data_IF_960796775355
#
_entry.id   IF_960796775355
#
_cell.length_a   1.000
_cell.length_b   1.000
_cell.length_c   1.000
_cell.angle_alpha   90.00
_cell.angle_beta   90.00
_cell.angle_gamma   90.00
#
_symmetry.space_group_name_H-M   'P 1'
#
loop_
_entity.id
_entity.type
_entity.pdbx_description
1 polymer ?
#
# COMPACT_ATOMS: atom_id res chain seq x y z
N UNK A 1 -16.29 -23.84 46.08
CA UNK A 1 -14.59 -24.17 46.15
C UNK A 1 -14.77 -24.26 44.74
N UNK A 2 -16.06 -25.14 44.30
CA UNK A 2 -15.73 -25.27 42.27
C UNK A 2 -15.77 -23.79 41.72
N UNK A 3 -16.24 -23.08 41.96
CA UNK A 3 -16.80 -21.78 41.13
C UNK A 3 -15.50 -20.90 41.41
N UNK A 4 -14.44 -20.98 42.06
CA UNK A 4 -12.90 -20.30 42.24
C UNK A 4 -12.50 -21.03 41.77
N UNK A 5 -12.40 -22.60 41.55
CA UNK A 5 -11.50 -23.41 40.59
C UNK A 5 -11.52 -22.95 39.02
N UNK A 6 -12.75 -23.35 38.98
CA UNK A 6 -13.43 -22.28 37.76
C UNK A 6 -12.69 -21.56 36.60
N UNK A 7 -12.60 -20.15 38.06
CA UNK A 7 -12.43 -19.04 37.93
C UNK A 7 -10.63 -18.78 37.94
N UNK A 8 -10.09 -19.70 38.32
CA UNK A 8 -8.50 -20.05 38.32
C UNK A 8 -8.21 -20.84 37.03
N UNK A 9 -9.09 -21.62 36.23
CA UNK A 9 -8.68 -21.89 35.40
C UNK A 9 -9.19 -20.85 34.02
N UNK A 10 -10.39 -20.15 34.10
CA UNK A 10 -10.60 -19.30 33.12
C UNK A 10 -9.63 -18.08 32.95
N UNK A 11 -8.98 -17.80 34.21
CA UNK A 11 -8.07 -16.79 34.37
C UNK A 11 -6.67 -17.34 33.40
N UNK A 12 -5.91 -18.45 33.95
CA UNK A 12 -5.18 -19.00 33.15
C UNK A 12 -4.95 -18.96 31.91
N UNK A 13 -6.22 -19.53 31.56
CA UNK A 13 -5.97 -19.67 29.93
C UNK A 13 -6.49 -18.56 29.31
N UNK A 14 -6.40 -17.46 29.78
CA UNK A 14 -6.42 -15.95 29.79
C UNK A 14 -5.25 -15.65 29.47
N UNK A 15 -4.55 -15.51 30.51
CA UNK A 15 -2.68 -15.15 30.74
C UNK A 15 -2.13 -16.02 29.75
N UNK A 16 -2.34 -17.44 29.18
CA UNK A 16 -1.71 -18.06 28.15
C UNK A 16 -2.22 -17.79 26.70
N UNK A 17 -3.38 -17.10 26.38
CA UNK A 17 -3.48 -16.73 25.36
C UNK A 17 -2.95 -15.12 24.98
N UNK A 18 -2.68 -14.47 26.23
CA UNK A 18 -2.13 -13.20 26.12
C UNK A 18 -0.78 -13.38 25.90
N UNK A 19 0.00 -13.98 26.71
CA UNK A 19 1.16 -14.59 26.75
C UNK A 19 1.71 -14.87 25.01
N UNK A 20 0.97 -16.10 24.46
CA UNK A 20 0.98 -16.69 23.06
C UNK A 20 0.84 -15.36 22.04
N UNK A 21 -0.36 -14.17 22.01
CA UNK A 21 -0.07 -13.45 20.96
C UNK A 21 0.89 -12.67 21.02
N UNK A 22 1.37 -12.15 22.63
CA UNK A 22 2.65 -11.01 22.88
C UNK A 22 3.77 -11.73 22.28
N UNK A 23 4.22 -13.12 22.06
CA UNK A 23 5.01 -14.09 21.67
C UNK A 23 5.04 -13.78 19.92
N UNK A 24 3.62 -13.89 19.41
CA UNK A 24 3.58 -14.12 18.18
C UNK A 24 4.23 -12.88 17.50
N UNK A 25 3.41 -11.58 18.59
CA UNK A 25 3.86 -10.45 18.29
C UNK A 25 5.22 -10.04 17.87
N UNK A 26 5.42 -9.98 19.32
CA UNK A 26 7.34 -10.08 19.46
C UNK A 26 8.32 -10.39 17.68
N UNK A 27 7.96 -11.83 17.72
CA UNK A 27 8.34 -12.10 16.53
C UNK A 27 8.09 -11.29 14.95
N UNK A 28 7.16 -11.02 14.86
CA UNK A 28 6.49 -10.47 13.52
C UNK A 28 7.53 -8.86 13.45
N UNK A 29 7.56 -8.15 14.65
CA UNK A 29 8.14 -7.29 15.03
C UNK A 29 9.65 -7.14 14.67
N UNK A 30 10.13 -8.10 14.34
CA UNK A 30 11.82 -8.05 14.27
C UNK A 30 12.36 -7.09 12.87
N UNK A 31 12.36 -6.24 12.81
CA UNK A 31 12.66 -5.62 11.52
C UNK A 31 14.21 -6.23 10.41
N UNK A 32 14.76 -6.63 11.45
CA UNK A 32 16.68 -7.68 10.85
C UNK A 32 15.90 -8.57 10.41
N UNK A 33 14.93 -9.51 10.86
CA UNK A 33 14.56 -10.63 9.88
C UNK A 33 13.73 -10.59 8.48
N UNK A 34 13.22 -9.50 8.76
CA UNK A 34 12.86 -8.97 7.24
C UNK A 34 13.99 -8.76 6.41
N UNK A 35 15.10 -7.78 6.69
CA UNK A 35 16.08 -7.60 5.88
C UNK A 35 16.56 -8.92 5.21
N UNK A 36 16.81 -9.51 6.41
CA UNK A 36 17.50 -10.81 6.04
C UNK A 36 16.86 -11.90 5.00
N UNK A 37 15.32 -11.78 4.71
CA UNK A 37 14.56 -12.43 4.50
C UNK A 37 14.72 -11.96 3.38
N UNK A 38 14.69 -10.57 2.80
CA UNK A 38 14.75 -9.51 1.03
C UNK A 38 15.66 -10.43 0.67
N UNK A 39 17.16 -9.54 1.57
CA UNK A 39 18.49 -9.91 0.62
C UNK A 39 18.58 -11.84 0.19
N UNK A 40 17.99 -12.89 1.09
CA UNK A 40 17.43 -13.92 0.61
C UNK A 40 17.38 -14.10 -0.83
N UNK A 41 16.01 -13.31 -0.94
CA UNK A 41 15.38 -13.09 -2.14
C UNK A 41 15.85 -12.42 -2.93
N UNK A 42 16.16 -11.61 -3.03
CA UNK A 42 17.43 -10.77 -3.63
C UNK A 42 18.62 -11.64 -4.22
N UNK A 43 18.82 -12.71 -3.73
CA UNK A 43 20.42 -12.87 -4.19
C UNK A 43 19.82 -14.61 -4.98
N UNK A 44 18.59 -14.62 -4.60
CA UNK A 44 18.32 -16.00 -4.75
C UNK A 44 16.60 -15.75 -6.39
N UNK A 45 16.97 -15.34 -6.90
CA UNK A 45 16.09 -14.69 -8.09
C UNK A 45 15.39 -16.09 -8.52
N UNK A 46 16.54 -17.16 -8.94
CA UNK A 46 15.20 -18.04 -9.32
C UNK A 46 14.05 -18.85 -8.13
N UNK A 47 14.70 -18.72 -7.03
CA UNK A 47 13.50 -18.57 -5.65
C UNK A 47 12.56 -18.16 -5.50
N UNK A 48 12.93 -16.49 -5.69
CA UNK A 48 11.87 -15.78 -5.29
C UNK A 48 10.47 -15.65 -6.92
N UNK A 49 10.99 -15.72 -8.00
CA UNK A 49 9.90 -16.31 -8.89
C UNK A 49 9.17 -17.32 -8.84
N UNK A 50 9.54 -18.37 -8.05
CA UNK A 50 9.16 -19.43 -8.05
C UNK A 50 8.00 -19.08 -6.39
N UNK A 51 8.14 -18.67 -5.87
CA UNK A 51 7.50 -18.34 -4.50
C UNK A 51 6.79 -17.68 -4.61
N UNK A 52 6.39 -16.14 -5.84
CA UNK A 52 5.47 -15.11 -5.64
C UNK A 52 4.51 -15.57 -6.75
N UNK A 53 4.82 -17.04 -7.61
CA UNK A 53 4.37 -17.22 -8.72
C UNK A 53 5.01 -16.32 -10.28
N UNK A 54 5.82 -17.11 -11.08
CA UNK A 54 6.48 -15.99 -12.25
C UNK A 54 5.00 -15.35 -13.07
N UNK A 55 5.46 -14.72 -13.90
CA UNK A 55 4.47 -13.94 -14.47
C UNK A 55 4.22 -14.26 -16.18
N UNK A 56 2.87 -14.55 -16.24
CA UNK A 56 2.68 -15.99 -17.69
C UNK A 56 3.06 -14.59 -18.55
N UNK A 57 2.79 -13.46 -18.84
CA UNK A 57 3.37 -12.53 -19.56
C UNK A 57 4.71 -12.62 -20.25
N UNK A 58 5.30 -12.35 -18.83
CA UNK A 58 6.87 -12.34 -19.17
C UNK A 58 7.17 -13.75 -19.58
N UNK A 59 6.64 -14.94 -18.94
CA UNK A 59 7.06 -16.71 -19.59
C UNK A 59 6.83 -16.40 -21.07
N UNK A 60 5.69 -15.77 -21.51
CA UNK A 60 5.42 -16.21 -22.60
C UNK A 60 6.01 -15.36 -23.71
N UNK A 61 6.39 -14.45 -23.15
CA UNK A 61 7.26 -13.30 -24.03
C UNK A 61 8.88 -13.78 -24.01
N UNK A 62 9.41 -14.29 -23.27
CA UNK A 62 10.71 -15.05 -23.08
C UNK A 62 10.54 -16.30 -23.65
N UNK A 63 9.83 -16.81 -24.30
CA UNK A 63 9.29 -18.07 -24.83
C UNK A 63 10.01 -19.54 -24.10
N UNK A 64 9.57 -18.91 -22.38
CA UNK A 64 9.76 -19.90 -21.56
C UNK A 64 8.19 -20.65 -21.03
N UNK A 65 8.57 -21.92 -20.32
CA UNK A 65 7.54 -22.44 -19.21
C UNK A 65 7.59 -21.30 -17.83
N UNK A 66 6.23 -21.10 -17.78
CA UNK A 66 5.66 -20.28 -16.67
C UNK A 66 6.66 -21.16 -15.05
N UNK A 67 7.67 -20.27 -14.38
CA UNK A 67 8.00 -21.14 -13.17
C UNK A 67 6.92 -21.04 -12.25
N UNK A 68 6.25 -22.09 -11.34
CA UNK A 68 5.63 -22.37 -10.82
C UNK A 68 6.28 -23.07 -9.47
N UNK A 69 6.12 -22.93 -8.24
CA UNK A 69 6.40 -23.59 -7.48
C UNK A 69 5.77 -25.29 -7.51
N UNK A 70 6.68 -25.56 -7.05
CA UNK A 70 6.21 -27.21 -7.47
C UNK A 70 6.23 -27.75 -5.64
N UNK A 71 6.15 -26.59 -5.11
CA UNK A 71 6.37 -27.13 -3.36
C UNK A 71 5.41 -26.34 -3.07
N UNK A 72 4.41 -26.84 -1.50
CA UNK A 72 3.17 -26.07 -0.77
C UNK A 72 4.34 -24.46 -0.65
N UNK A 73 3.84 -23.50 -0.74
CA UNK A 73 4.40 -22.24 -0.08
C UNK A 73 5.24 -22.25 1.28
N UNK A 74 4.20 -23.14 2.09
CA UNK A 74 4.68 -23.18 3.36
C UNK A 74 6.69 -23.36 3.72
N UNK A 75 7.01 -24.68 2.63
CA UNK A 75 8.11 -25.18 2.43
C UNK A 75 9.01 -24.16 1.59
N UNK A 76 8.98 -22.74 1.24
CA UNK A 76 9.52 -22.09 0.61
C UNK A 76 10.04 -21.18 2.09
N UNK A 77 9.04 -20.66 2.58
CA UNK A 77 8.73 -19.79 3.71
C UNK A 77 10.12 -20.61 4.50
N UNK A 78 9.88 -22.38 4.82
CA UNK A 78 10.87 -22.60 5.46
C UNK A 78 12.70 -22.55 5.25
N UNK A 79 12.15 -22.57 3.77
CA UNK A 79 13.71 -21.97 3.69
C UNK A 79 14.43 -20.97 4.20
N UNK A 80 13.72 -19.56 3.86
CA UNK A 80 13.71 -18.71 4.01
C UNK A 80 14.26 -18.32 5.71
N UNK A 81 13.12 -19.30 6.08
CA UNK A 81 13.62 -18.99 8.04
C UNK A 81 14.72 -19.42 8.21
N UNK A 82 15.13 -20.85 7.62
CA UNK A 82 16.48 -21.85 7.77
C UNK A 82 17.80 -20.43 7.69
N UNK A 83 17.52 -19.83 6.58
CA UNK A 83 18.77 -18.91 6.19
C UNK A 83 18.90 -18.16 7.08
N UNK A 84 17.47 -16.99 7.76
CA UNK A 84 17.29 -16.14 8.52
C UNK A 84 17.80 -16.37 10.05
N UNK A 85 17.68 -17.44 10.36
CA UNK A 85 17.96 -18.30 11.92
C UNK A 85 19.57 -18.59 12.16
N UNK A 86 19.94 -18.69 10.85
CA UNK A 86 21.30 -20.03 10.49
C UNK A 86 22.50 -18.28 10.76
N UNK A 87 21.83 -16.99 10.13
CA UNK A 87 22.49 -15.87 9.99
C UNK A 87 23.23 -15.74 11.08
N UNK A 88 24.53 -15.10 11.38
CA UNK A 88 25.41 -14.82 12.19
C UNK A 88 25.02 -13.66 13.11
N UNK A 89 24.22 -12.69 12.95
CA UNK A 89 23.51 -11.68 13.19
C UNK A 89 22.16 -11.93 14.41
N UNK A 90 21.81 -13.45 14.17
CA UNK A 90 20.49 -13.55 14.89
C UNK A 90 20.66 -14.15 16.37
N UNK A 91 20.43 -13.69 16.93
CA UNK A 91 20.71 -13.74 19.09
C UNK A 91 20.66 -15.29 19.09
N UNK A 92 21.51 -16.17 19.76
CA UNK A 92 21.44 -17.83 20.03
C UNK A 92 19.91 -17.95 20.54
N UNK A 93 19.24 -17.07 21.15
CA UNK A 93 17.91 -17.76 21.89
C UNK A 93 16.71 -17.78 20.86
N UNK A 94 16.81 -16.89 19.87
CA UNK A 94 16.29 -17.28 18.92
C UNK A 94 16.58 -18.81 17.62
N UNK A 95 17.38 -18.77 17.19
CA UNK A 95 18.08 -20.17 16.88
C UNK A 95 17.26 -21.06 17.52
N UNK A 96 18.04 -21.53 19.04
CA UNK A 96 17.43 -22.29 20.27
C UNK A 96 16.15 -22.84 19.08
N UNK A 97 15.18 -21.58 19.85
CA UNK A 97 13.92 -21.14 19.59
C UNK A 97 13.40 -22.06 17.86
N UNK A 98 14.06 -21.66 17.05
CA UNK A 98 13.98 -22.03 15.76
C UNK A 98 13.77 -23.78 15.86
N UNK A 99 15.35 -24.18 15.94
CA UNK A 99 15.37 -25.49 16.18
C UNK A 99 14.60 -26.37 16.83
N UNK A 100 13.89 -25.34 17.98
CA UNK A 100 12.42 -26.65 18.55
C UNK A 100 11.43 -26.34 17.72
N UNK A 101 11.38 -25.55 17.04
CA UNK A 101 9.79 -25.71 16.22
C UNK A 101 9.94 -24.59 15.34
N UNK A 102 10.61 -25.14 14.04
CA UNK A 102 10.60 -24.53 12.81
C UNK A 102 9.87 -24.29 11.87
N UNK A 103 8.39 -25.20 11.37
CA UNK A 103 7.29 -25.24 10.75
C UNK A 103 6.73 -23.36 11.71
N UNK A 104 6.79 -23.22 13.45
CA UNK A 104 6.22 -22.23 13.28
C UNK A 104 6.87 -20.76 12.91
N UNK A 105 8.26 -20.91 12.33
CA UNK A 105 8.23 -19.63 11.74
C UNK A 105 8.80 -19.34 10.49
N UNK A 106 8.45 -21.18 9.49
CA UNK A 106 7.49 -20.42 8.47
C UNK A 106 6.25 -20.07 8.36
N UNK A 107 5.33 -20.03 8.99
CA UNK A 107 3.85 -20.11 9.13
C UNK A 107 4.00 -18.26 9.31
N UNK A 108 4.77 -18.08 10.64
CA UNK A 108 4.95 -16.10 10.83
C UNK A 108 5.43 -15.90 9.83
N UNK A 109 6.82 -16.14 9.00
CA UNK A 109 7.36 -15.38 7.98
C UNK A 109 5.87 -14.82 6.67
N UNK A 110 5.60 -16.25 6.81
CA UNK A 110 3.95 -16.43 5.62
C UNK A 110 3.09 -15.43 5.73
N UNK A 111 2.61 -15.30 7.17
CA UNK A 111 1.52 -14.48 7.26
C UNK A 111 2.30 -12.80 7.61
N UNK A 112 3.81 -12.53 7.98
CA UNK A 112 4.07 -11.24 7.79
C UNK A 112 4.06 -10.83 6.60
N UNK A 113 4.81 -11.82 5.22
CA UNK A 113 4.55 -11.28 3.99
C UNK A 113 3.56 -11.03 3.22
N UNK A 114 2.49 -12.18 3.74
CA UNK A 114 0.38 -11.64 3.27
C UNK A 114 1.07 -10.58 3.66
N UNK A 115 0.79 -10.33 4.98
CA UNK A 115 0.68 -8.57 5.73
C UNK A 115 1.27 -7.21 4.61
N UNK A 116 2.51 -7.95 4.61
CA UNK A 116 3.60 -6.15 3.66
C UNK A 116 2.88 -6.49 2.13
N UNK A 117 2.42 -7.44 1.72
CA UNK A 117 1.61 -7.33 0.45
C UNK A 117 0.57 -6.50 0.50
N UNK A 118 -0.03 -6.59 1.34
CA UNK A 118 -1.85 -6.04 1.52
C UNK A 118 -1.48 -4.65 1.30
N UNK A 119 -0.38 -4.69 2.81
CA UNK A 119 -0.24 -2.71 2.77
C UNK A 119 0.79 -2.46 1.66
N UNK A 120 1.39 -2.70 0.51
CA UNK A 120 2.04 -2.35 -0.24
C UNK A 120 0.48 -2.00 -1.69
N UNK A 121 -0.31 -3.29 -1.80
CA UNK A 121 -1.27 -2.98 -2.55
C UNK A 121 -1.89 -1.36 -2.26
N UNK A 122 -2.12 -1.66 -1.04
CA UNK A 122 -3.16 -0.04 -0.45
C UNK A 122 -2.37 0.70 -0.76
N UNK A 123 -0.67 1.17 -0.72
CA UNK A 123 0.02 2.26 -0.91
C UNK A 123 0.01 2.36 -2.81
N UNK A 124 0.18 1.14 -3.30
CA UNK A 124 0.06 1.20 -4.56
C UNK A 124 -1.27 1.72 -5.34
N UNK A 125 -2.20 1.30 -4.72
CA UNK A 125 -3.78 2.04 -5.48
C UNK A 125 -3.36 3.67 -4.74
N UNK A 126 -2.85 3.28 -3.51
CA UNK A 126 -3.07 5.31 -3.19
C UNK A 126 -2.39 6.01 -4.22
N UNK A 127 -1.01 5.65 -5.37
CA UNK A 127 -0.16 5.85 -5.89
C UNK A 127 -1.13 6.34 -7.35
N UNK A 128 -1.85 5.26 -7.54
CA UNK A 128 -2.54 5.10 -8.57
C UNK A 128 -3.67 6.27 -8.74
N UNK A 129 -4.70 6.26 -7.46
CA UNK A 129 -5.41 7.46 -6.81
C UNK A 129 -5.17 8.54 -6.92
N UNK A 130 -3.89 8.88 -6.88
CA UNK A 130 -3.42 10.25 -6.72
C UNK A 130 -2.81 10.65 -8.10
N UNK A 131 -3.06 9.67 -9.45
CA UNK A 131 -2.38 9.90 -10.59
C UNK A 131 -1.01 9.98 -10.76
N UNK A 132 -0.17 9.30 -9.54
CA UNK A 132 0.88 9.25 -9.36
C UNK A 132 1.77 8.04 -10.47
N UNK A 133 0.80 6.98 -10.55
CA UNK A 133 0.92 5.93 -11.33
C UNK A 133 0.65 5.17 -12.74
N UNK A 134 0.93 6.62 -12.91
CA UNK A 134 1.26 6.64 -14.41
C UNK A 134 3.06 6.21 -14.75
N UNK A 135 3.30 5.54 -15.24
CA UNK A 135 4.25 5.25 -15.67
C UNK A 135 5.27 6.17 -16.22
N UNK A 136 6.26 7.00 -16.44
CA UNK A 136 7.25 8.08 -17.34
C UNK A 136 6.83 7.56 -18.68
N UNK A 137 6.94 6.40 -18.81
CA UNK A 137 6.41 5.82 -20.15
C UNK A 137 5.46 6.14 -20.68
N UNK A 138 4.00 5.79 -20.24
CA UNK A 138 2.83 6.06 -20.13
C UNK A 138 2.28 7.28 -20.38
N UNK A 139 3.03 8.20 -19.43
CA UNK A 139 3.12 10.07 -19.48
C UNK A 139 3.79 10.56 -21.15
N UNK A 140 4.72 9.72 -21.34
CA UNK A 140 5.51 10.28 -22.30
C UNK A 140 4.82 10.09 -23.92
N UNK A 141 4.13 9.23 -24.03
CA UNK A 141 2.86 8.40 -25.28
C UNK A 141 2.13 9.38 -25.04
N UNK A 142 1.28 9.62 -24.49
CA UNK A 142 0.32 10.74 -24.21
C UNK A 142 0.18 12.21 -24.30
N UNK A 143 1.59 12.90 -24.15
CA UNK A 143 1.94 13.98 -24.09
C UNK A 143 2.96 14.67 -25.46
N UNK A 144 2.49 13.87 -26.56
CA UNK A 144 3.45 14.08 -27.85
C UNK A 144 2.88 15.67 -28.64
N UNK A 145 3.47 16.77 -27.16
CA UNK A 145 3.18 17.98 -28.05
C UNK A 145 3.33 19.06 -27.21
N UNK A 146 3.31 18.91 -26.39
CA UNK A 146 3.62 20.05 -24.75
C UNK A 146 4.46 19.67 -23.84
N UNK A 147 5.52 20.80 -24.42
CA UNK A 147 7.27 20.75 -23.62
C UNK A 147 7.78 19.55 -22.88
N UNK A 148 8.28 18.52 -23.00
CA UNK A 148 8.22 17.31 -22.50
C UNK A 148 9.05 17.39 -21.19
N UNK A 149 9.84 18.19 -21.12
CA UNK A 149 11.22 18.30 -19.89
C UNK A 149 10.07 19.48 -18.52
N UNK A 150 9.23 20.11 -18.66
CA UNK A 150 8.45 20.35 -17.19
C UNK A 150 7.53 19.86 -16.74
N UNK A 151 7.30 18.50 -17.71
CA UNK A 151 6.14 17.56 -17.02
C UNK A 151 6.84 16.24 -16.47
N UNK A 152 8.27 16.39 -16.83
CA UNK A 152 8.54 14.68 -16.49
C UNK A 152 9.31 15.45 -15.16
N UNK A 153 10.44 16.33 -14.94
CA UNK A 153 10.46 17.08 -13.61
C UNK A 153 9.44 17.16 -12.50
N UNK A 154 7.79 17.49 -12.96
CA UNK A 154 6.99 17.86 -12.48
C UNK A 154 6.73 16.56 -11.79
N UNK A 155 6.43 15.73 -12.59
CA UNK A 155 5.83 14.15 -12.01
C UNK A 155 6.71 13.12 -11.60
N UNK A 156 8.03 13.48 -11.58
CA UNK A 156 9.48 13.06 -11.31
C UNK A 156 9.16 13.32 -9.63
N UNK A 157 8.83 14.70 -9.56
CA UNK A 157 8.83 15.19 -8.11
C UNK A 157 7.65 14.98 -7.32
N UNK A 158 6.66 14.74 -8.00
CA UNK A 158 5.26 14.13 -7.19
C UNK A 158 5.39 12.58 -6.64
N UNK A 159 6.04 11.71 -7.78
CA UNK A 159 6.23 10.10 -7.01
C UNK A 159 7.17 9.87 -6.26
N UNK A 160 8.08 11.00 -6.62
CA UNK A 160 9.42 11.13 -5.36
C UNK A 160 8.53 11.44 -4.18
N UNK A 161 7.68 12.31 -3.79
CA UNK A 161 7.55 13.20 -2.84
C UNK A 161 6.28 12.17 -1.94
N UNK A 162 5.93 11.04 -3.07
CA UNK A 162 4.72 10.11 -2.65
C UNK A 162 5.75 8.60 -1.98
N UNK A 163 6.65 8.63 -2.96
CA UNK A 163 7.70 7.17 -2.26
C UNK A 163 8.23 7.70 -1.19
N UNK A 164 8.67 8.76 -1.02
CA UNK A 164 9.18 9.47 0.49
C UNK A 164 8.58 9.38 1.43
N UNK A 165 6.92 9.45 1.21
CA UNK A 165 6.16 9.32 2.46
C UNK A 165 5.84 8.08 2.74
N UNK A 166 5.89 6.99 1.59
CA UNK A 166 5.42 5.24 1.99
C UNK A 166 6.95 4.99 2.66
N UNK A 167 8.24 5.11 2.25
CA UNK A 167 9.00 4.93 2.93
C UNK A 167 9.60 4.76 4.02
N UNK A 168 8.30 5.94 4.48
CA UNK A 168 8.83 6.27 6.17
C UNK A 168 7.87 5.48 6.93
N UNK A 169 6.55 4.93 5.96
CA UNK A 169 5.59 4.31 6.62
C UNK A 169 6.09 2.45 6.60
N UNK A 170 6.91 2.33 5.31
CA UNK A 170 7.21 1.05 4.94
C UNK A 170 8.96 1.19 4.43
N UNK A 171 9.71 0.93 5.41
CA UNK A 171 10.88 1.06 5.42
C UNK A 171 11.31 0.37 3.96
N UNK A 172 10.78 -1.13 3.51
CA UNK A 172 11.73 -2.16 2.57
C UNK A 172 10.78 -1.76 1.53
N UNK A 173 9.80 -0.90 0.89
CA UNK A 173 9.46 -0.35 -0.07
C UNK A 173 10.15 -0.79 -1.02
N UNK A 174 11.47 -0.21 -1.60
CA UNK A 174 12.19 -0.35 -3.13
C UNK A 174 12.43 -1.64 -3.29
N UNK A 175 12.97 -2.43 -2.02
CA UNK A 175 13.28 -3.92 -2.23
C UNK A 175 12.14 -4.54 -2.65
N UNK A 176 10.85 -4.81 -1.88
CA UNK A 176 9.82 -5.12 -2.30
C UNK A 176 8.94 -4.49 -2.85
N UNK A 177 8.88 -3.36 -3.66
CA UNK A 177 8.21 -3.01 -5.10
C UNK A 177 9.13 -3.50 -6.36
N UNK A 178 10.52 -3.81 -6.02
CA UNK A 178 11.33 -4.24 -7.61
C UNK A 178 10.67 -5.72 -7.31
N UNK A 179 10.27 -6.55 -6.12
CA UNK A 179 10.19 -8.10 -6.43
C UNK A 179 8.25 -7.78 -6.95
N UNK A 180 7.26 -6.92 -6.23
CA UNK A 180 6.24 -7.35 -6.82
C UNK A 180 5.56 -6.12 -7.70
N UNK A 181 6.60 -5.37 -7.96
CA UNK A 181 6.03 -4.38 -9.56
C UNK A 181 5.83 -5.17 -10.56
N UNK A 182 7.03 -6.17 -10.92
CA UNK A 182 7.24 -7.30 -12.21
C UNK A 182 6.00 -8.18 -12.10
N UNK A 183 5.13 -8.58 -11.28
CA UNK A 183 4.22 -9.72 -10.72
C UNK A 183 2.68 -9.24 -11.05
N UNK A 184 2.14 -9.20 -12.61
CA UNK A 184 0.67 -9.30 -13.20
C UNK A 184 -0.37 -8.54 -11.54
N UNK A 185 -0.47 -9.93 -11.17
CA UNK A 185 -1.37 -9.95 -9.90
C UNK A 185 -1.34 -8.69 -8.75
N UNK A 186 -0.38 -7.99 -8.93
CA UNK A 186 0.16 -6.94 -7.89
C UNK A 186 -0.34 -4.99 -8.52
N UNK A 187 0.13 -5.57 -9.77
CA UNK A 187 0.12 -4.31 -9.94
C UNK A 187 -1.38 -4.26 -10.94
N UNK A 188 -2.29 -3.42 -9.79
CA UNK A 188 -3.65 -3.04 -10.70
C UNK A 188 -3.64 -2.26 -12.06
N UNK A 189 -2.90 -2.59 -12.82
CA UNK A 189 -3.02 -2.41 -14.10
C UNK A 189 -5.02 -2.81 -14.16
N UNK A 190 -5.91 -1.50 -13.42
CA UNK A 190 -7.00 -1.51 -13.75
C UNK A 190 -7.24 -1.58 -15.25
N UNK A 191 -7.66 -2.56 -15.15
CA UNK A 191 -8.36 -2.99 -16.88
C UNK A 191 -9.47 -1.66 -17.37
N UNK A 192 -8.60 -0.50 -17.52
CA UNK A 192 -8.58 0.55 -18.12
C UNK A 192 -9.01 -0.01 -19.70
N UNK A 193 -10.01 -0.92 -19.55
CA UNK A 193 -10.76 -0.84 -21.01
C UNK A 193 -11.24 0.51 -21.68
N UNK A 194 -11.50 1.41 -21.18
CA UNK A 194 -10.89 2.84 -21.44
C UNK A 194 -9.69 2.86 -22.02
N UNK A 195 -9.24 2.81 -22.87
CA UNK A 195 -8.59 3.70 -23.77
C UNK A 195 -9.23 4.47 -24.18
N UNK A 196 -8.70 5.73 -23.76
CA UNK A 196 -9.31 7.57 -23.85
C UNK A 196 -9.69 7.44 -25.27
N UNK A 197 -11.19 7.69 -25.28
CA UNK A 197 -12.09 7.84 -26.07
C UNK A 197 -12.92 6.12 -26.80
N UNK A 198 -12.92 4.96 -25.80
CA UNK A 198 -14.10 4.81 -25.60
C UNK A 198 -15.05 5.17 -24.71
N UNK A 199 -15.90 5.50 -25.44
CA UNK A 199 -17.20 5.59 -24.46
C UNK A 199 -18.11 4.41 -24.17
N UNK A 200 -17.62 3.53 -23.06
CA UNK A 200 -18.43 2.43 -22.47
C UNK A 200 -19.73 2.92 -21.93
N UNK A 201 -20.00 4.10 -22.26
CA UNK A 201 -21.76 4.25 -21.47
C UNK A 201 -22.23 4.34 -23.00
N UNK A 202 -21.80 4.51 -24.08
CA UNK A 202 -23.21 4.22 -24.83
C UNK A 202 -22.73 2.99 -25.36
N UNK A 203 -21.87 1.85 -25.21
CA UNK A 203 -21.85 0.64 -25.75
C UNK A 203 -22.65 -0.10 -24.86
N UNK A 204 -22.71 0.61 -23.31
CA UNK A 204 -23.75 -0.09 -22.57
C UNK A 204 -24.85 0.02 -22.78
N UNK A 205 -25.21 1.83 -23.06
CA UNK A 205 -26.32 2.05 -23.58
C UNK A 205 -27.38 1.46 -24.99
N UNK A 206 -26.16 0.82 -26.16
CA UNK A 206 -26.88 -0.39 -27.14
C UNK A 206 -27.14 -1.59 -26.47
N UNK A 207 -26.41 -1.98 -25.31
CA UNK A 207 -26.67 -2.98 -24.82
C UNK A 207 -28.00 -3.52 -24.32
N UNK A 208 -28.67 -2.30 -23.37
CA UNK A 208 -29.70 -2.02 -23.44
C UNK A 208 -31.02 -1.70 -24.22
N UNK A 209 -30.44 -1.08 -24.98
CA UNK A 209 -31.69 -0.66 -26.37
C UNK A 209 -31.50 -1.93 -26.96
N UNK A 210 -31.06 -2.78 -27.14
CA UNK A 210 -30.86 -4.04 -28.19
C UNK A 210 -31.81 -4.96 -27.65
N UNK A 211 -31.95 -4.98 -26.72
CA UNK A 211 -33.36 -5.99 -26.06
C UNK A 211 -34.53 -5.12 -25.70
N UNK A 212 -34.85 -4.08 -26.22
CA UNK A 212 -35.91 -3.41 -26.39
C UNK A 212 -36.83 -3.54 -27.89
N UNK A 213 -36.49 -4.55 -29.06
CA UNK A 213 -37.26 -4.98 -29.95
C UNK A 213 -38.29 -5.88 -29.11
N UNK A 214 -39.57 -5.30 -29.13
CA UNK A 214 -40.70 -6.28 -28.46
C UNK A 214 -40.81 -7.46 -29.61
N UNK A 215 -40.67 -9.03 -28.77
CA UNK A 215 -40.92 -10.49 -29.45
C UNK A 215 -42.85 -9.83 -29.37
N UNK A 216 -43.65 -9.40 -30.02
CA UNK A 216 -44.77 -9.46 -30.50
C UNK A 216 -44.83 -10.54 -31.59
N UNK A 217 -44.94 -11.68 -31.17
CA UNK A 217 -45.08 -12.66 -32.25
C UNK A 217 -45.66 -14.50 -30.87
N UNK A 218 -46.74 -14.28 -30.58
CA UNK A 218 -47.48 -14.75 -30.00
C UNK A 218 -48.88 -15.79 -30.60
N UNK A 219 -48.46 -16.39 -32.14
CA UNK A 219 -49.52 -17.44 -32.96
C UNK A 219 -48.55 -18.54 -32.08
N UNK A 220 -50.05 -19.59 -31.07
CA UNK A 220 -50.88 -19.96 -31.57
C UNK A 220 -51.27 -20.42 -33.29
N UNK A 221 -50.32 -21.72 -33.08
CA UNK A 221 -51.12 -22.74 -34.38
C UNK A 221 -50.93 -24.31 -33.90
N UNK A 222 -51.66 -24.65 -33.37
CA UNK A 222 -51.50 -26.39 -32.85
C UNK A 222 -51.93 -27.09 -34.00
N UNK A 223 -51.57 -28.88 -33.73
CA UNK A 223 -51.53 -29.47 -34.61
C UNK A 223 -50.08 -30.21 -34.94
N UNK A 224 -49.79 -31.12 -34.35
CA UNK A 224 -50.11 -32.59 -34.80
C UNK A 224 -49.59 -33.22 -36.38
N UNK A 225 -49.38 -34.52 -35.96
CA UNK A 225 -49.05 -35.33 -36.94
C UNK A 225 -47.64 -35.89 -37.59
N UNK A 226 -46.83 -36.71 -37.24
CA UNK A 226 -46.15 -37.89 -38.11
C UNK A 226 -45.66 -37.56 -39.25
N UNK A 227 -44.65 -37.45 -39.74
CA UNK A 227 -44.14 -37.91 -41.26
C UNK A 227 -42.36 -38.25 -40.71
N UNK A 228 -42.43 -40.40 -41.16
CA UNK A 228 -41.27 -40.69 -41.71
C UNK A 228 -40.44 -39.91 -42.75
N UNK A 229 -39.23 -39.10 -42.39
CA UNK A 229 -38.34 -39.33 -43.80
C UNK A 229 -37.12 -39.71 -43.65
N UNK A 230 -36.82 -41.04 -44.12
CA UNK A 230 -34.93 -41.38 -44.65
C UNK A 230 -34.41 -40.16 -45.24
N UNK A 231 -33.53 -39.39 -44.44
CA UNK A 231 -32.32 -39.05 -45.54
C UNK A 231 -31.06 -39.65 -44.90
N UNK A 232 -30.44 -40.61 -45.55
CA UNK A 232 -29.12 -40.49 -45.72
C UNK A 232 -28.48 -40.11 -46.64
N UNK A 233 -26.95 -39.98 -45.93
CA UNK A 233 -25.88 -39.34 -47.05
C UNK A 233 -25.05 -38.15 -46.76
N UNK A 234 -23.65 -38.89 -46.10
CA UNK A 234 -22.59 -38.33 -46.45
C UNK A 234 -21.72 -36.52 -45.96
N UNK A 235 -21.31 -36.68 -45.41
CA UNK A 235 -20.16 -35.30 -45.17
C UNK A 235 -19.19 -35.36 -44.32
N UNK A 236 -17.92 -35.55 -44.42
CA UNK A 236 -16.86 -35.23 -43.70
C UNK A 236 -16.61 -34.19 -43.43
N UNK A 237 -16.21 -33.17 -42.15
CA UNK A 237 -16.29 -32.05 -42.09
C UNK A 237 -16.15 -32.19 -40.57
N UNK A 238 -14.64 -32.03 -40.05
CA UNK A 238 -14.26 -32.50 -38.21
C UNK A 238 -13.89 -31.09 -38.36
N UNK A 239 -14.25 -29.31 -37.81
CA UNK A 239 -13.44 -28.52 -37.83
C UNK A 239 -13.71 -28.12 -36.73
N UNK A 240 -12.69 -28.48 -35.98
CA UNK A 240 -12.19 -28.06 -34.33
C UNK A 240 -12.67 -26.56 -33.74
N UNK A 241 -14.03 -25.73 -33.44
CA UNK A 241 -13.30 -24.80 -32.86
C UNK A 241 -13.06 -24.76 -30.97
N UNK A 242 -12.89 -23.54 -30.85
CA UNK A 242 -12.03 -24.25 -28.88
C UNK A 242 -12.58 -23.81 -27.90
N UNK A 243 -13.09 -24.65 -27.23
CA UNK A 243 -13.75 -24.78 -25.93
C UNK A 243 -13.17 -22.89 -25.38
N UNK A 244 -14.19 -22.53 -24.97
CA UNK A 244 -15.19 -21.61 -24.16
C UNK A 244 -14.61 -22.61 -22.44
N UNK A 245 -13.40 -22.70 -21.94
CA UNK A 245 -13.27 -23.28 -20.40
C UNK A 245 -13.44 -21.90 -19.65
N UNK A 246 -14.54 -22.31 -18.59
CA UNK A 246 -14.75 -22.05 -17.40
C UNK A 246 -14.22 -21.44 -16.81
N UNK A 247 -14.75 -20.39 -16.19
CA UNK A 247 -14.33 -19.63 -15.11
C UNK A 247 -14.98 -20.15 -14.15
N UNK A 248 -13.66 -20.59 -13.33
CA UNK A 248 -13.13 -21.86 -12.01
C UNK A 248 -13.42 -20.31 -11.33
N UNK A 249 -14.32 -20.12 -10.28
CA UNK A 249 -14.25 -19.35 -8.84
C UNK A 249 -12.86 -20.13 -8.31
N UNK A 250 -12.40 -19.77 -7.70
CA UNK A 250 -11.77 -20.20 -6.49
C UNK A 250 -11.86 -19.89 -5.31
N UNK A 251 -13.17 -20.18 -4.62
CA UNK A 251 -13.34 -19.87 -3.05
C UNK A 251 -12.18 -20.62 -2.38
N UNK A 252 -11.03 -20.07 -1.72
CA UNK A 252 -10.25 -19.90 -0.95
C UNK A 252 -10.82 -20.76 0.56
N UNK A 253 -11.76 -21.46 0.72
CA UNK A 253 -11.98 -22.06 1.85
C UNK A 253 -11.16 -22.52 2.95
N UNK A 254 -10.52 -21.72 3.91
CA UNK A 254 -9.62 -21.78 5.09
C UNK A 254 -9.93 -23.34 6.03
N UNK A 255 -9.11 -24.63 5.35
CA UNK A 255 -9.13 -25.76 6.10
C UNK A 255 -8.82 -25.29 7.11
N UNK A 256 -9.32 -24.93 8.10
CA UNK A 256 -8.51 -25.06 10.17
C UNK A 256 -8.57 -26.66 10.28
N UNK A 257 -6.95 -27.31 9.62
CA UNK A 257 -6.27 -28.00 10.33
C UNK A 257 -6.10 -28.12 11.74
N UNK A 258 -6.62 -28.35 12.80
CA UNK A 258 -6.22 -28.43 14.18
C UNK A 258 -5.31 -29.91 14.18
N UNK A 259 -4.42 -29.46 14.64
CA UNK A 259 -3.33 -30.40 14.88
C UNK A 259 -3.41 -30.65 16.31
N UNK A 260 -3.67 -32.02 16.05
CA UNK A 260 -3.75 -32.72 18.03
C UNK A 260 -2.76 -33.83 18.11
N UNK A 261 -1.85 -32.94 18.59
CA UNK A 261 -0.50 -33.69 19.58
C UNK A 261 -1.48 -35.20 20.42
N UNK A 262 -1.08 -36.71 20.60
CA UNK A 262 -1.50 -37.01 21.26
C UNK A 262 -0.46 -37.32 22.26
N UNK A 263 -0.70 -37.72 23.90
CA UNK A 263 -0.09 -38.63 24.19
C UNK A 263 -1.17 -39.03 25.04
N UNK A 264 -0.62 -40.56 25.85
CA UNK A 264 -1.44 -41.32 26.34
C UNK A 264 -1.86 -41.06 27.54
N UNK A 265 -3.35 -41.14 27.99
CA UNK A 265 -3.74 -40.71 29.14
C UNK A 265 -4.57 -41.97 29.44
N UNK A 266 -4.08 -42.67 31.13
CA UNK A 266 -4.65 -43.76 31.21
C UNK A 266 -5.71 -43.48 31.83
N UNK A 267 -6.57 -44.88 31.30
CA UNK A 267 -8.08 -45.28 31.54
C UNK A 267 -8.13 -45.79 33.12
N UNK A 268 -9.11 -44.34 33.06
CA UNK A 268 -9.67 -44.67 34.97
C UNK A 268 -11.10 -44.56 34.24
N UNK A 269 -11.78 -45.53 34.83
CA UNK A 269 -13.06 -46.18 34.47
C UNK A 269 -13.86 -45.42 35.60
N UNK A 270 -15.19 -44.40 34.55
CA UNK A 270 -15.84 -43.87 35.73
C UNK A 270 -17.51 -44.33 35.60
N UNK A 271 -17.98 -44.83 36.46
CA UNK A 271 -19.37 -45.48 36.10
C UNK A 271 -20.24 -44.51 35.83
N UNK A 272 -21.03 -45.04 34.94
CA UNK A 272 -22.36 -44.35 34.32
C UNK A 272 -23.53 -43.89 35.06
N UNK A 273 -23.81 -42.72 35.57
CA UNK A 273 -24.72 -41.99 36.59
C UNK A 273 -25.70 -41.78 35.25
N UNK A 274 -26.70 -42.69 35.54
CA UNK A 274 -27.80 -42.81 35.10
C UNK A 274 -28.25 -41.04 35.12
N UNK A 275 -29.04 -40.21 33.98
CA UNK A 275 -29.48 -39.00 33.92
C UNK A 275 -31.09 -39.25 32.99
N UNK A 276 -31.81 -39.20 33.12
CA UNK A 276 -33.12 -38.89 32.87
C UNK A 276 -33.03 -38.47 31.58
N UNK A 277 -33.94 -39.04 30.48
CA UNK A 277 -33.86 -38.50 28.97
C UNK A 277 -35.75 -38.47 28.73
N UNK A 278 -36.31 -38.07 29.35
CA UNK A 278 -37.80 -38.17 28.62
C UNK A 278 -37.66 -36.63 28.28
N UNK A 279 -37.89 -36.59 27.17
CA UNK A 279 -38.39 -35.76 26.23
C UNK A 279 -38.28 -36.01 24.95
N UNK A 280 -39.99 -36.36 24.93
CA UNK A 280 -40.36 -36.46 23.64
C UNK A 280 -40.11 -35.53 22.71
N UNK A 281 -39.45 -36.02 21.54
CA UNK A 281 -39.81 -34.76 20.47
C UNK A 281 -41.58 -34.82 19.69
N UNK A 282 -42.28 -34.15 19.66
CA UNK A 282 -43.39 -34.52 18.69
C UNK A 282 -42.45 -34.32 17.55
N UNK A 283 -43.38 -35.30 16.39
CA UNK A 283 -42.90 -34.89 15.30
C UNK A 283 -44.15 -33.95 14.64
N UNK A 284 -43.77 -32.79 14.50
CA UNK A 284 -44.46 -31.91 13.79
C UNK A 284 -44.20 -31.62 12.36
N UNK A 285 -44.79 -31.75 11.41
CA UNK A 285 -44.83 -31.82 9.92
C UNK A 285 -44.35 -30.59 9.78
N UNK A 286 -43.66 -30.62 8.58
CA UNK A 286 -42.78 -29.64 7.70
C UNK A 286 -44.25 -28.89 7.36
N UNK A 287 -44.85 -27.83 7.88
CA UNK A 287 -45.71 -26.61 7.53
C UNK A 287 -44.46 -25.84 6.75
N UNK A 288 -44.47 -25.59 5.28
CA UNK A 288 -44.21 -24.93 4.51
C UNK A 288 -44.67 -23.24 4.66
N UNK A 289 -44.77 -22.31 5.61
CA UNK A 289 -44.99 -21.79 5.60
C UNK A 289 -44.49 -21.13 4.58
N UNK A 290 -45.07 -20.37 3.39
CA UNK A 290 -44.31 -19.66 2.30
C UNK A 290 -43.93 -18.20 3.02
N UNK A 291 -43.16 -17.58 3.56
CA UNK A 291 -42.75 -16.00 3.85
C UNK A 291 -43.85 -15.41 2.98
N UNK A 292 -44.70 -15.07 2.93
CA UNK A 292 -44.90 -13.45 1.56
C UNK A 292 -43.97 -12.75 1.72
N UNK A 293 -43.36 -12.51 0.28
CA UNK A 293 -42.11 -11.40 1.19
C UNK A 293 -43.24 -9.91 0.69
N UNK A 294 -43.22 -9.23 1.76
CA UNK A 294 -43.65 -7.84 1.57
C UNK A 294 -43.29 -7.19 1.37
N UNK A 295 -43.55 -6.57 0.09
CA UNK A 295 -42.95 -5.50 -1.02
C UNK A 295 -43.17 -4.53 -0.40
N UNK A 296 -43.85 -3.94 0.22
CA UNK A 296 -44.08 -2.73 1.20
C UNK A 296 -42.55 -2.49 1.99
N UNK A 297 -42.59 -3.63 2.90
CA UNK A 297 -41.16 -3.57 3.37
C UNK A 297 -40.18 -3.58 2.76
N UNK A 298 -39.65 -3.70 1.67
CA UNK A 298 -38.28 -3.54 1.25
C UNK A 298 -38.59 -2.46 0.69
N UNK A 299 -39.78 -1.31 0.06
CA UNK A 299 -39.62 -0.37 -0.62
C UNK A 299 -39.09 0.62 0.45
N UNK A 300 -39.77 0.28 2.33
CA UNK A 300 -39.36 0.64 3.37
C UNK A 300 -38.24 1.21 3.54
N UNK A 301 -37.34 -0.12 3.65
CA UNK A 301 -35.93 -0.67 4.09
C UNK A 301 -35.06 0.41 2.85
N UNK A 302 -35.39 0.54 1.52
CA UNK A 302 -34.56 0.93 0.52
C UNK A 302 -34.68 3.06 0.73
N UNK A 303 -35.73 3.12 1.01
CA UNK A 303 -36.12 4.55 1.13
C UNK A 303 -35.43 4.68 2.64
N UNK A 304 -35.30 3.93 3.81
CA UNK A 304 -34.64 4.47 5.10
C UNK A 304 -32.71 4.61 4.23
N UNK A 305 -32.31 3.41 3.77
CA UNK A 305 -31.16 3.55 3.13
C UNK A 305 -30.48 4.50 2.42
N UNK A 306 -31.50 5.00 1.52
CA UNK A 306 -31.34 5.97 0.75
C UNK A 306 -31.05 7.06 1.83
N UNK A 307 -31.98 7.19 2.70
CA UNK A 307 -32.25 8.54 3.71
C UNK A 307 -30.60 8.50 4.37
N UNK A 308 -30.41 7.25 5.02
CA UNK A 308 -29.13 7.22 5.75
C UNK A 308 -27.79 7.81 4.91
N UNK A 309 -27.41 6.75 3.42
CA UNK A 309 -26.39 7.00 2.47
C UNK A 309 -26.45 8.52 2.61
N UNK A 310 -27.82 9.63 1.87
CA UNK A 310 -27.55 11.10 1.99
C UNK A 310 -27.27 11.43 3.38
N UNK A 311 -27.45 11.58 4.32
CA UNK A 311 -27.02 11.74 5.93
C UNK A 311 -25.40 11.32 5.83
N UNK A 312 -25.27 10.11 5.29
CA UNK A 312 -23.09 9.75 5.25
C UNK A 312 -22.33 11.02 4.95
N UNK A 313 -23.13 10.97 3.19
CA UNK A 313 -23.09 12.02 2.26
C UNK A 313 -22.68 13.74 2.72
N UNK A 314 -23.38 14.28 3.43
CA UNK A 314 -23.88 15.39 4.30
C UNK A 314 -22.51 15.11 5.27
N UNK A 315 -22.51 14.42 5.97
CA UNK A 315 -21.16 14.61 7.11
C UNK A 315 -19.93 14.47 6.76
N UNK A 316 -19.65 13.39 5.67
CA UNK A 316 -18.42 13.48 4.79
C UNK A 316 -18.16 15.49 4.32
N UNK A 317 -19.27 15.60 3.42
CA UNK A 317 -18.64 16.77 2.52
C UNK A 317 -18.53 17.90 4.36
N UNK A 318 -19.48 17.92 5.37
CA UNK A 318 -19.02 18.65 6.42
C UNK A 318 -17.89 18.59 6.93
N UNK A 319 -17.01 17.36 7.41
CA UNK A 319 -15.71 16.93 7.16
C UNK A 319 -14.88 17.43 6.46
N UNK A 320 -15.38 17.56 5.35
CA UNK A 320 -14.61 17.91 4.09
C UNK A 320 -14.16 19.48 4.10
N UNK A 321 -15.18 20.45 4.49
CA UNK A 321 -14.69 21.84 4.76
C UNK A 321 -13.97 22.22 5.85
N UNK A 322 -14.41 21.24 6.89
CA UNK A 322 -13.48 21.94 8.55
C UNK A 322 -12.25 21.35 8.17
N UNK A 323 -11.61 20.49 7.23
CA UNK A 323 -10.27 20.03 6.69
C UNK A 323 -9.74 21.32 5.72
N UNK A 324 -10.70 21.97 4.66
CA UNK A 324 -10.15 22.80 4.07
C UNK A 324 -9.95 24.57 5.08
N UNK A 325 -11.24 24.34 5.84
CA UNK A 325 -10.51 25.34 6.97
C UNK A 325 -9.14 25.24 7.95
N UNK A 326 -9.06 24.77 8.19
CA UNK A 326 -8.05 23.84 8.66
C UNK A 326 -6.08 24.47 8.20
N UNK A 327 -6.71 23.49 6.72
CA UNK A 327 -5.73 23.97 6.03
C UNK A 327 -5.34 25.76 5.61
N UNK A 328 -6.46 26.58 5.11
CA UNK A 328 -6.38 28.08 4.94
C UNK A 328 -6.09 28.60 6.27
N UNK A 329 -6.72 28.26 7.72
CA UNK A 329 -5.76 28.87 8.91
C UNK A 329 -4.27 28.73 8.68
N UNK A 330 -3.61 27.31 8.35
CA UNK A 330 -2.56 26.64 8.81
C UNK A 330 -1.32 27.48 7.35
N UNK A 331 -2.11 27.87 6.25
CA UNK A 331 -1.36 29.03 5.53
C UNK A 331 -1.59 30.38 6.01
N UNK A 332 -2.29 30.94 6.52
CA UNK A 332 -2.44 32.06 6.61
C UNK A 332 -1.81 32.36 8.08
N UNK A 333 -1.05 31.39 9.05
CA UNK A 333 -0.25 31.24 9.82
C UNK A 333 1.08 31.42 9.59
N UNK A 334 1.23 30.81 8.52
CA UNK A 334 2.53 30.47 7.99
C UNK A 334 2.91 31.90 6.86
N UNK A 335 1.70 32.62 6.28
CA UNK A 335 2.15 33.87 6.08
C UNK A 335 2.47 35.16 6.98
N UNK A 336 1.36 35.07 8.01
CA UNK A 336 1.61 35.76 9.13
C UNK A 336 3.26 35.49 9.66
N UNK A 337 4.06 34.87 9.66
CA UNK A 337 5.25 34.30 9.89
C UNK A 337 6.69 35.07 8.68
N UNK A 338 6.45 34.66 7.58
CA UNK A 338 7.57 34.92 6.80
C UNK A 338 7.13 36.43 6.56
N UNK A 339 5.50 37.17 7.18
CA UNK A 339 5.86 38.61 6.77
C UNK A 339 6.29 39.24 7.34
N UNK A 340 6.82 38.77 9.18
CA UNK A 340 7.04 38.86 10.31
C UNK A 340 8.50 38.64 9.73
N UNK A 341 8.85 37.30 9.22
CA UNK A 341 10.69 37.55 9.19
C UNK A 341 10.37 38.70 7.81
N UNK A 342 10.38 38.91 6.89
CA UNK A 342 10.54 40.25 6.42
C UNK A 342 10.80 41.17 6.35
N UNK A 343 10.39 41.44 7.58
CA UNK A 343 10.11 43.24 8.13
C UNK A 343 11.02 43.19 9.01
N UNK A 344 11.73 41.93 10.12
CA UNK A 344 12.97 42.08 10.36
C UNK A 344 14.13 41.82 9.63
N UNK A 345 13.95 40.95 8.53
CA UNK A 345 15.18 41.21 7.68
C UNK A 345 15.42 42.75 7.13
N UNK A 346 14.29 43.36 6.91
CA UNK A 346 14.45 45.17 5.84
C UNK A 346 14.60 45.82 7.63
N UNK A 347 14.63 45.62 8.61
CA UNK A 347 14.97 46.20 10.08
C UNK A 347 15.90 46.08 10.14
N UNK A 348 16.88 44.52 9.99
CA UNK A 348 18.33 44.68 9.93
C UNK A 348 19.13 45.12 8.63
N UNK A 349 18.29 45.20 7.65
CA UNK A 349 19.42 45.89 6.56
C UNK A 349 19.35 47.83 6.32
N UNK A 350 18.43 47.93 7.23
CA UNK A 350 18.17 49.40 7.48
C UNK A 350 19.37 49.81 8.62
N UNK A 351 19.18 48.91 10.12
CA UNK A 351 19.94 48.80 10.36
C UNK A 351 21.59 49.51 10.49
N UNK A 352 22.01 48.07 9.93
CA UNK A 352 23.20 48.36 8.77
C UNK A 352 23.53 48.99 7.73
N UNK A 353 22.60 49.67 7.06
CA UNK A 353 22.82 50.78 5.95
C UNK A 353 22.95 51.99 7.28
N UNK A 354 22.65 52.36 8.54
CA UNK A 354 22.69 53.52 9.35
C UNK A 354 23.85 53.19 9.79
N UNK A 355 24.63 52.31 10.18
CA UNK A 355 25.43 52.21 10.66
C UNK A 355 26.79 52.36 9.27
N UNK A 356 26.34 51.70 8.72
CA UNK A 356 28.19 52.35 7.19
C UNK A 356 27.48 53.70 7.25
N UNK A 357 26.38 54.75 7.14
CA UNK A 357 26.31 56.03 7.17
C UNK A 357 27.09 56.88 8.12
N UNK A 358 26.84 55.91 9.37
CA UNK A 358 27.30 56.47 10.45
C UNK A 358 29.19 56.39 10.94
N UNK A 359 29.60 55.64 10.62
CA UNK A 359 30.77 54.91 9.96
C UNK A 359 31.65 55.88 9.42
N UNK A 360 30.95 56.38 8.07
CA UNK A 360 31.11 56.80 7.02
C UNK A 360 31.25 58.38 7.09
N UNK A 361 30.45 58.85 7.76
CA UNK A 361 30.32 60.49 8.39
C UNK A 361 31.60 60.49 9.53
N UNK A 362 31.92 59.92 10.17
CA UNK A 362 33.24 59.86 11.06
C UNK A 362 34.55 59.69 10.53
N UNK A 363 34.74 58.85 9.49
CA UNK A 363 35.68 59.19 8.21
C UNK A 363 35.80 59.98 7.63
N UNK A 364 35.05 60.79 7.29
CA UNK A 364 34.68 61.98 6.18
C UNK A 364 35.43 63.09 6.72
N UNK A 365 34.68 63.21 8.58
CA UNK A 365 35.75 64.47 8.56
C UNK A 365 37.05 64.63 8.64
N UNK A 366 37.79 63.27 9.22
CA UNK A 366 39.42 63.68 8.85
C UNK A 366 40.05 63.85 7.82
N UNK A 367 39.59 63.76 6.51
CA UNK A 367 40.25 64.14 5.16
C UNK A 367 40.47 65.34 4.52
N UNK A 368 39.30 66.18 5.35
CA UNK A 368 39.70 67.68 5.18
C UNK A 368 40.46 68.60 5.45
N UNK A 369 41.86 67.95 6.45
CA UNK A 369 42.66 69.35 6.71
C UNK A 369 44.53 68.31 5.82
N UNK A 370 44.49 67.86 5.35
CA UNK A 370 45.52 67.55 4.21
C UNK A 370 45.63 67.91 3.18
N UNK A 371 46.57 69.04 3.48
CA UNK A 371 46.58 69.79 2.06
C UNK A 371 47.25 68.85 0.63
N UNK A 372 47.09 68.96 -0.56
CA UNK A 372 47.27 68.56 -1.31
C UNK A 372 49.33 68.42 -1.92
N UNK A 373 49.74 67.56 -1.26
CA UNK A 373 51.43 67.07 -1.51
C UNK A 373 51.50 66.36 -2.40
N UNK A 374 52.14 67.56 -4.06
CA UNK A 374 51.93 67.12 -5.04
C UNK A 374 52.40 65.63 -5.15
N UNK A 375 52.33 65.06 -6.07
CA UNK A 375 52.65 63.85 -6.06
C UNK A 375 53.95 64.11 -7.54
N UNK A 376 55.37 63.81 -7.06
CA UNK A 376 56.37 63.79 -7.56
C UNK A 376 56.57 62.88 -9.14
N UNK A 377 55.93 63.09 -10.27
CA UNK A 377 56.62 62.39 -11.11
C UNK A 377 57.59 61.99 -11.32
N UNK A 378 57.65 60.27 -11.17
CA UNK A 378 58.91 59.53 -11.55
C UNK A 378 58.81 58.66 -10.85
N UNK A 379 58.58 57.18 -11.57
CA UNK A 379 58.65 56.07 -11.45
C UNK A 379 57.55 54.91 -12.25
N UNK A 380 57.91 54.79 -13.74
CA UNK A 380 57.98 53.92 -14.68
C UNK A 380 58.24 52.09 -14.06
N UNK A 381 57.67 51.68 -13.65
CA UNK A 381 57.26 50.36 -12.74
C UNK A 381 56.93 49.62 -13.24
N UNK A 382 57.41 49.09 -14.75
CA UNK A 382 57.09 47.52 -15.69
C UNK A 382 57.13 46.45 -14.63
N UNK A 383 55.60 46.07 -14.52
CA UNK A 383 55.57 44.62 -13.51
C UNK A 383 55.00 43.56 -14.83
N UNK A 384 56.49 42.82 -14.74
CA UNK A 384 56.10 41.60 -16.14
C UNK A 384 55.64 40.73 -15.09
N UNK A 385 54.47 40.23 -16.00
CA UNK A 385 54.11 38.53 -16.04
C UNK A 385 54.57 37.38 -15.38
N UNK A 386 54.02 37.13 -13.94
CA UNK A 386 53.80 36.23 -13.03
C UNK A 386 52.44 35.56 -13.43
N UNK A 387 51.95 34.87 -14.03
CA UNK A 387 51.07 33.79 -13.35
C UNK A 387 51.33 32.66 -13.01
N UNK A 388 50.14 32.84 -11.74
CA UNK A 388 50.15 31.27 -10.99
C UNK A 388 49.00 30.57 -11.60
N UNK A 389 49.00 29.35 -11.23
CA UNK A 389 48.48 28.31 -11.83
C UNK A 389 46.96 28.07 -11.58
N UNK A 390 46.21 28.37 -12.53
CA UNK A 390 44.78 27.65 -12.50
C UNK A 390 44.18 26.37 -12.17
N UNK A 391 44.51 26.06 -10.60
CA UNK A 391 44.28 25.14 -10.04
C UNK A 391 42.99 25.62 -8.96
N UNK A 392 41.86 25.46 -9.13
CA UNK A 392 40.58 26.16 -8.27
C UNK A 392 39.85 24.75 -8.44
N UNK A 393 40.03 23.80 -8.04
CA UNK A 393 38.40 22.91 -7.22
C UNK A 393 37.46 23.46 -6.91
N UNK A 394 36.36 23.54 -7.68
CA UNK A 394 35.00 24.52 -6.97
C UNK A 394 34.71 23.29 -6.22
N UNK A 395 35.17 23.33 -4.90
CA UNK A 395 34.04 22.25 -3.93
C UNK A 395 33.06 24.06 -3.92
N UNK A 396 31.97 23.26 -3.85
CA UNK A 396 30.77 23.52 -3.35
C UNK A 396 30.47 22.68 -1.86
N UNK A 397 31.10 23.05 -0.88
CA UNK A 397 30.71 22.60 0.27
C UNK A 397 29.54 23.50 0.55
N UNK A 398 28.25 23.53 0.10
CA UNK A 398 27.29 24.08 0.89
C UNK A 398 27.24 23.61 1.99
N UNK A 399 27.47 24.28 3.05
CA UNK A 399 27.53 23.94 4.61
C UNK A 399 25.59 23.93 4.71
N UNK A 400 25.49 22.98 5.01
CA UNK A 400 23.95 22.62 5.84
C UNK A 400 24.21 22.36 6.94
N UNK A 401 24.47 24.12 7.54
CA UNK A 401 24.12 24.05 9.37
C UNK A 401 22.65 23.43 9.18
N UNK A 402 22.90 22.16 9.70
CA UNK A 402 22.23 21.58 11.00
C UNK A 402 21.33 22.04 11.54
N UNK A 403 20.34 22.92 11.61
CA UNK A 403 19.19 23.16 12.44
C UNK A 403 19.08 22.05 13.23
N UNK A 404 19.34 21.68 14.16
CA UNK A 404 18.95 20.63 15.70
C UNK A 404 17.87 21.23 15.93
N UNK A 405 16.37 21.19 15.41
CA UNK A 405 15.47 21.51 16.25
C UNK A 405 15.16 20.59 17.13
N UNK A 406 16.05 21.45 18.55
CA UNK A 406 15.49 20.29 19.50
C UNK A 406 14.14 20.42 19.65
N UNK A 407 13.04 19.36 19.66
CA UNK A 407 11.75 19.36 20.52
C UNK A 407 11.88 18.70 21.56
N UNK A 408 12.92 19.41 22.79
CA UNK A 408 13.02 18.81 23.94
C UNK A 408 12.32 19.97 24.99
N UNK A 409 10.72 20.76 24.29
CA UNK A 409 10.22 21.24 26.00
C UNK A 409 8.98 21.77 25.47
N UNK A 410 7.91 20.90 25.38
CA UNK A 410 6.45 21.98 25.23
C UNK A 410 5.97 20.85 26.29
N UNK A 411 5.98 20.90 27.55
CA UNK A 411 5.42 20.56 28.79
C UNK A 411 3.81 21.90 28.56
N UNK A 412 3.10 21.41 27.89
CA UNK A 412 1.98 22.44 28.11
C UNK A 412 0.92 21.78 29.68
N UNK A 413 1.04 22.57 30.37
CA UNK A 413 0.47 22.66 31.60
C UNK A 413 -1.02 22.83 31.38
N UNK A 414 -2.28 21.89 31.01
CA UNK A 414 -3.29 21.99 31.52
C UNK A 414 -3.48 22.53 33.00
N UNK A 415 -3.95 23.47 32.91
CA UNK A 415 -4.80 24.25 34.19
C UNK A 415 -6.18 23.64 34.32
N UNK A 416 -6.47 23.21 36.09
CA UNK A 416 -7.80 23.16 36.16
C UNK A 416 -8.33 24.25 36.07
N UNK A 417 -9.85 24.37 35.95
CA UNK A 417 -10.15 25.30 36.49
C UNK A 417 -12.01 24.11 36.47
#
# INVERSE_FOLDING_TARGET
MQKRHDLKKRLEKKTQKKIKKAVVKRRADNPKWLSLAVEYLTNNVSFRTGLFSDSTEDANAEGRDKKVAKNKKIISFGTIADYIFRHAEVSQEWKDEYEAKPSHFAKSLQQQFSKLKSEYRDHVQTLYATGGGLEPEDVQANLIGASITYLDSFLFGLTSRMTAKIRTKFPHWDELDSFWRELPNYNPKGISNGSGGVDHSAHAENLFQARKTPSSDLGDVNDADDDDSDIKVLGSGRSSSPNLASSVHEDDVDDESSDSDAKPVKKRAVQPTKLDKSRSKPAGKPSGHKRSFDVAELDSLHREEMAESAKRQKQWLELEVKRAEVQVEKEKTKRAKLEYDRKRLQAEQERDRRMYEFMGSIMGHRSSAAEPHKPNRGGNFDWHLGSPGRSGSVNTSAENTDMDFDLASYQYSFGKE
#
